data_IF_173319291088
#
_entry.id   IF_173319291088
#
_cell.length_a   1.000
_cell.length_b   1.000
_cell.length_c   1.000
_cell.angle_alpha   90.00
_cell.angle_beta   90.00
_cell.angle_gamma   90.00
#
_symmetry.space_group_name_H-M   'P 1'
#
loop_
_entity.id
_entity.type
_entity.pdbx_description
1 polymer ?
#
# COMPACT_ATOMS: atom_id res chain seq x y z
N UNK A 1 15.04 -15.33 -22.30
CA UNK A 1 14.77 -14.15 -23.33
C UNK A 1 13.63 -14.35 -24.17
N UNK A 2 13.94 -15.54 -24.89
CA UNK A 2 12.98 -15.71 -26.33
C UNK A 2 11.45 -15.86 -26.00
N UNK A 3 11.33 -16.58 -24.84
CA UNK A 3 10.29 -16.77 -24.15
C UNK A 3 8.86 -15.24 -24.32
N UNK A 4 9.42 -14.55 -24.10
CA UNK A 4 9.04 -13.08 -23.50
C UNK A 4 8.83 -12.18 -25.36
N UNK A 5 9.72 -12.10 -26.00
CA UNK A 5 9.57 -11.54 -27.21
C UNK A 5 8.34 -11.88 -27.64
N UNK A 6 8.01 -13.41 -28.05
CA UNK A 6 6.79 -14.57 -28.60
C UNK A 6 5.38 -14.10 -28.52
N UNK A 7 5.31 -14.00 -27.11
CA UNK A 7 3.85 -13.74 -26.39
C UNK A 7 3.54 -12.23 -26.19
N UNK A 8 4.57 -11.37 -26.73
CA UNK A 8 4.09 -9.85 -27.24
C UNK A 8 3.28 -9.76 -28.32
N UNK A 9 3.87 -10.82 -29.37
CA UNK A 9 3.31 -10.42 -30.67
C UNK A 9 1.40 -11.14 -31.00
N UNK A 10 1.51 -12.15 -29.35
CA UNK A 10 -0.32 -12.44 -29.99
C UNK A 10 -1.19 -11.94 -29.45
N UNK A 11 -0.79 -11.17 -28.07
CA UNK A 11 -1.52 -10.17 -27.34
C UNK A 11 -0.94 -8.50 -27.58
N UNK A 12 -1.25 -8.10 -28.21
CA UNK A 12 -1.10 -6.33 -28.69
C UNK A 12 -0.45 -5.91 -27.53
N UNK A 13 1.05 -5.03 -27.15
CA UNK A 13 1.24 -4.27 -26.33
C UNK A 13 0.41 -3.39 -25.15
N UNK A 14 -0.79 -3.27 -25.56
CA UNK A 14 -1.88 -2.80 -25.01
C UNK A 14 -2.82 -3.91 -23.84
N UNK A 15 -2.30 -5.21 -24.13
CA UNK A 15 -3.17 -6.16 -23.22
C UNK A 15 -4.37 -6.25 -23.82
N UNK A 16 -5.64 -7.02 -23.25
CA UNK A 16 -6.71 -8.03 -23.86
C UNK A 16 -7.56 -6.05 -23.84
N UNK A 17 -8.74 -6.18 -24.73
CA UNK A 17 -9.37 -4.70 -24.98
C UNK A 17 -10.38 -4.78 -23.74
N UNK A 18 -10.91 -6.14 -23.06
CA UNK A 18 -12.02 -5.76 -22.41
C UNK A 18 -10.75 -5.54 -20.52
N UNK A 19 -9.88 -5.39 -20.25
CA UNK A 19 -8.62 -4.74 -19.37
C UNK A 19 -8.30 -4.09 -19.27
N UNK A 20 -8.51 -3.50 -20.59
CA UNK A 20 -7.55 -1.88 -20.46
C UNK A 20 -7.46 -1.09 -19.38
N UNK A 21 -9.04 -1.03 -19.24
CA UNK A 21 -9.29 0.41 -18.51
C UNK A 21 -9.18 0.15 -16.82
N UNK A 22 -8.80 -1.75 -16.25
CA UNK A 22 -8.62 -1.81 -15.15
C UNK A 22 -7.38 -1.70 -14.81
N UNK A 23 -6.39 -1.92 -16.04
CA UNK A 23 -4.71 -1.60 -15.72
C UNK A 23 -4.58 0.13 -15.57
N UNK A 24 -5.30 0.76 -16.55
CA UNK A 24 -5.62 2.08 -16.10
C UNK A 24 -5.28 2.52 -14.80
N UNK A 25 -6.43 2.08 -14.20
CA UNK A 25 -7.14 2.37 -13.08
C UNK A 25 -6.20 1.84 -11.66
N UNK A 26 -5.47 0.53 -12.02
CA UNK A 26 -4.32 0.19 -11.33
C UNK A 26 -3.21 1.02 -11.44
N UNK A 27 -2.54 1.24 -12.12
CA UNK A 27 -1.37 2.35 -12.84
C UNK A 27 -2.11 3.40 -12.11
N UNK A 28 -2.98 3.60 -12.15
CA UNK A 28 -3.30 5.00 -11.32
C UNK A 28 -3.58 5.53 -9.82
N UNK A 29 -3.99 4.65 -9.62
CA UNK A 29 -4.34 4.53 -8.13
C UNK A 29 -2.92 3.96 -7.45
N UNK A 30 -2.26 3.27 -8.17
CA UNK A 30 -1.15 2.69 -7.41
C UNK A 30 0.17 3.15 -7.85
N UNK A 31 0.32 4.74 -8.29
CA UNK A 31 1.26 5.57 -8.71
C UNK A 31 0.52 6.45 -7.69
N UNK A 32 -0.80 6.95 -7.70
CA UNK A 32 -1.19 7.88 -6.92
C UNK A 32 -0.76 7.17 -5.49
N UNK A 33 -1.46 6.41 -4.73
CA UNK A 33 -0.79 5.39 -3.76
C UNK A 33 0.85 6.13 -3.36
N UNK A 34 1.79 5.50 -4.19
CA UNK A 34 3.22 5.78 -3.66
C UNK A 34 3.40 7.16 -3.29
N UNK A 35 2.82 8.20 -4.46
CA UNK A 35 2.86 9.46 -4.20
C UNK A 35 2.42 10.23 -2.69
N UNK A 36 1.23 9.85 -2.98
CA UNK A 36 0.84 10.23 -0.98
C UNK A 36 1.80 9.49 0.07
N UNK A 37 2.03 8.17 -0.08
CA UNK A 37 2.71 7.49 0.65
C UNK A 37 4.28 8.72 0.87
N UNK A 38 4.81 8.71 -0.21
CA UNK A 38 6.35 9.36 -0.23
C UNK A 38 5.75 11.00 0.72
N UNK A 39 4.82 11.11 0.49
CA UNK A 39 4.33 12.97 1.20
C UNK A 39 4.33 12.61 2.33
N UNK A 40 3.36 11.83 2.74
CA UNK A 40 3.15 10.93 3.97
C UNK A 40 4.69 10.89 4.93
N UNK A 41 5.75 10.39 4.01
CA UNK A 41 6.77 10.26 4.96
C UNK A 41 7.85 11.30 5.06
N UNK A 42 7.68 12.51 4.61
CA UNK A 42 8.25 14.02 4.56
C UNK A 42 7.51 14.58 5.81
N UNK A 43 6.38 14.59 5.85
CA UNK A 43 5.75 15.32 7.09
C UNK A 43 5.32 14.52 8.54
N UNK A 44 5.19 13.73 8.46
CA UNK A 44 5.43 12.81 9.85
C UNK A 44 6.32 11.25 9.54
N UNK A 45 6.41 10.63 11.16
CA UNK A 45 7.48 9.77 10.62
C UNK A 45 6.93 8.94 9.97
N UNK A 46 8.10 7.80 9.83
CA UNK A 46 8.28 6.31 8.95
C UNK A 46 7.15 5.05 9.50
N UNK A 47 7.70 5.07 10.84
CA UNK A 47 6.55 4.32 11.42
C UNK A 47 4.87 4.85 11.61
N UNK A 48 5.09 5.56 11.73
CA UNK A 48 3.32 6.54 12.01
C UNK A 48 2.47 6.02 10.46
N UNK A 49 3.76 6.33 9.22
CA UNK A 49 2.62 6.37 8.37
C UNK A 49 2.77 5.12 7.76
N UNK A 50 3.96 4.16 8.24
CA UNK A 50 4.08 2.67 7.46
C UNK A 50 2.79 1.39 8.52
N UNK A 51 2.56 1.92 9.77
CA UNK A 51 1.48 1.47 10.14
C UNK A 51 -0.42 1.45 9.69
N UNK A 52 -0.22 2.96 9.15
CA UNK A 52 -1.51 3.65 8.55
C UNK A 52 -1.43 2.83 7.65
N UNK A 53 -0.73 2.27 6.59
CA UNK A 53 -0.72 1.84 5.46
C UNK A 53 -0.84 0.29 5.29
N UNK A 54 -0.37 -0.48 7.16
CA UNK A 54 -0.38 -1.47 7.04
C UNK A 54 -2.00 -2.18 7.47
N UNK A 55 -3.12 -0.78 7.40
CA UNK A 55 -4.33 -0.94 7.54
C UNK A 55 -4.58 -1.32 6.33
N UNK A 56 -4.01 -1.60 5.07
CA UNK A 56 -4.66 -1.70 3.73
C UNK A 56 -5.40 -3.43 3.49
N UNK A 57 -5.02 -4.25 4.08
CA UNK A 57 -5.87 -5.20 3.99
C UNK A 57 -7.08 -5.35 4.38
N UNK A 58 -7.38 -4.62 5.40
CA UNK A 58 -9.17 -4.12 6.34
C UNK A 58 -9.69 -3.67 5.02
N UNK A 59 -9.11 -1.85 4.50
CA UNK A 59 -9.83 -1.68 3.32
C UNK A 59 -9.89 -2.25 2.01
N UNK A 60 -8.83 -3.30 1.74
CA UNK A 60 -9.03 -4.10 0.75
C UNK A 60 -10.24 -5.32 0.78
N UNK A 61 -10.48 -5.62 2.15
CA UNK A 61 -11.66 -6.51 2.78
C UNK A 61 -12.74 -5.22 2.26
N UNK A 62 -13.26 -4.51 2.85
CA UNK A 62 -14.23 -3.22 2.65
C UNK A 62 -14.58 -2.71 1.20
N UNK A 63 -13.59 -2.91 0.58
CA UNK A 63 -13.41 -2.76 -0.93
C UNK A 63 -14.09 -3.90 -1.58
N UNK A 64 -13.42 -5.00 -1.49
CA UNK A 64 -13.58 -6.14 -2.19
C UNK A 64 -15.08 -6.72 -1.69
N UNK A 65 -15.63 -6.19 -0.49
CA UNK A 65 -16.81 -6.68 -0.57
C UNK A 65 -18.07 -5.63 -1.54
N UNK A 66 -17.73 -3.95 -1.70
CA UNK A 66 -18.57 -3.66 -2.45
C UNK A 66 -18.26 -3.65 -4.16
N UNK A 67 -17.03 -4.27 -4.73
CA UNK A 67 -16.49 -4.31 -6.12
C UNK A 67 -16.51 -6.08 -6.70
N UNK A 68 -16.21 -7.16 -5.84
CA UNK A 68 -16.31 -7.76 -5.84
C UNK A 68 -17.42 -8.76 -5.35
N UNK A 69 -18.54 -8.14 -4.72
CA UNK A 69 -19.61 -8.57 -3.49
C UNK A 69 -19.24 -9.95 -3.20
N UNK A 70 -17.83 -9.76 -2.46
CA UNK A 70 -17.34 -10.96 -1.53
C UNK A 70 -18.51 -10.76 -0.14
N UNK A 71 -18.79 -12.09 0.30
CA UNK A 71 -19.13 -11.89 1.82
C UNK A 71 -18.98 -10.87 2.93
N UNK A 72 -19.37 -10.02 3.53
CA UNK A 72 -18.34 -9.36 4.16
C UNK A 72 -19.12 -9.46 5.86
N UNK A 73 -18.51 -10.17 6.59
CA UNK A 73 -19.22 -10.73 7.59
C UNK A 73 -18.94 -9.91 9.68
N UNK A 74 -19.78 -10.21 10.18
CA UNK A 74 -19.63 -9.78 11.47
C UNK A 74 -18.05 -9.37 12.05
N UNK A 75 -17.31 -10.67 12.16
CA UNK A 75 -15.75 -10.44 12.52
C UNK A 75 -15.15 -9.34 11.48
N UNK A 76 -15.61 -9.28 9.82
CA UNK A 76 -14.22 -8.15 9.00
C UNK A 76 -14.70 -6.53 9.29
N UNK A 77 -16.25 -6.57 10.35
CA UNK A 77 -16.39 -4.99 10.68
C UNK A 77 -15.80 -4.93 12.36
N UNK A 78 -15.77 -5.80 12.82
CA UNK A 78 -14.69 -6.01 13.83
C UNK A 78 -13.58 -5.43 13.94
N UNK A 79 -12.60 -6.47 12.65
CA UNK A 79 -11.62 -5.96 12.60
C UNK A 79 -11.12 -4.69 11.67
N UNK A 80 -12.48 -4.20 11.01
CA UNK A 80 -12.24 -2.97 10.44
C UNK A 80 -12.25 -1.89 11.79
N UNK A 81 -13.73 -1.76 12.62
CA UNK A 81 -13.70 -0.91 13.49
C UNK A 81 -11.86 -0.62 14.21
N UNK A 82 -11.45 -2.00 14.93
CA UNK A 82 -10.25 -2.16 15.42
C UNK A 82 -8.66 -0.99 14.53
N UNK A 83 -9.53 -1.54 13.09
CA UNK A 83 -7.95 -0.83 12.32
C UNK A 83 -8.14 0.17 12.38
N UNK A 84 -9.21 1.45 12.05
CA UNK A 84 -9.89 2.92 11.85
C UNK A 84 -9.62 2.79 13.76
N UNK A 85 -9.47 2.34 15.20
CA UNK A 85 -9.25 2.94 16.11
C UNK A 85 -7.83 2.75 15.96
N UNK A 86 -7.20 1.94 15.35
CA UNK A 86 -5.29 1.50 15.26
C UNK A 86 -4.99 3.13 14.40
N UNK A 87 -5.34 3.69 13.86
CA UNK A 87 -5.23 4.91 13.19
C UNK A 87 -6.13 6.23 13.53
N UNK A 88 -6.80 6.07 14.40
CA UNK A 88 -7.15 7.26 15.35
C UNK A 88 -6.27 7.22 16.50
N UNK A 89 -5.41 6.68 16.80
CA UNK A 89 -4.65 6.52 17.92
C UNK A 89 -3.06 6.90 17.59
N UNK A 90 -3.07 7.10 16.30
CA UNK A 90 -1.52 7.15 15.37
C UNK A 90 -1.86 8.74 15.12
N UNK A 91 -3.05 8.74 14.37
CA UNK A 91 -3.36 10.12 14.08
C UNK A 91 -3.89 11.29 14.90
N UNK A 92 -3.61 10.72 16.33
CA UNK A 92 -3.84 11.87 17.56
C UNK A 92 -4.50 12.98 17.69
N UNK A 93 -5.86 12.64 16.88
CA UNK A 93 -6.55 14.39 16.78
C UNK A 93 -6.90 15.14 17.73
N UNK A 94 -7.19 16.40 17.98
CA UNK A 94 -6.89 17.30 19.08
C UNK A 94 -7.96 16.97 20.12
N UNK A 95 -8.95 16.78 19.23
CA UNK A 95 -10.47 16.69 19.89
C UNK A 95 -10.56 15.67 20.65
N UNK A 96 -9.77 14.39 20.54
CA UNK A 96 -9.44 13.19 21.47
C UNK A 96 -9.05 13.09 22.75
N UNK A 97 -7.83 14.03 22.11
CA UNK A 97 -6.32 13.33 23.11
C UNK A 97 -6.00 14.97 23.78
N UNK A 98 -6.35 15.67 23.64
CA UNK A 98 -6.35 17.29 24.36
C UNK A 98 -4.63 17.96 23.33
N UNK A 99 -4.85 19.09 23.37
CA UNK A 99 -3.87 19.96 22.83
C UNK A 99 -2.62 20.45 23.48
N UNK A 100 -2.28 19.29 24.60
CA UNK A 100 -0.75 20.04 25.59
C UNK A 100 -0.06 18.38 24.95
N UNK A 101 0.81 18.69 24.68
CA UNK A 101 2.64 17.85 24.58
C UNK A 101 2.10 16.47 24.26
N UNK A 102 1.79 16.21 23.51
CA UNK A 102 1.52 14.50 22.73
C UNK A 102 2.53 14.48 21.96
N UNK A 103 4.09 14.56 22.37
CA UNK A 103 5.08 14.16 21.56
C UNK A 103 4.96 14.04 20.09
N UNK A 104 4.15 14.88 19.37
CA UNK A 104 4.31 15.44 18.12
C UNK A 104 5.36 16.27 17.99
N UNK A 105 6.43 15.85 16.98
CA UNK A 105 7.42 16.68 16.68
C UNK A 105 7.21 17.45 15.36
N UNK A 106 6.72 18.66 15.11
CA UNK A 106 6.46 19.53 14.15
C UNK A 106 5.20 20.07 14.63
N UNK A 107 4.77 20.56 13.84
CA UNK A 107 3.29 21.46 13.43
C UNK A 107 1.81 20.54 13.34
N UNK A 108 1.26 20.20 13.84
CA UNK A 108 -0.06 19.53 14.52
C UNK A 108 -0.84 19.43 13.02
N UNK A 109 -0.58 20.32 11.95
CA UNK A 109 -0.93 20.31 10.61
C UNK A 109 -0.28 19.89 9.81
N UNK A 110 1.14 19.76 10.08
CA UNK A 110 1.80 18.66 9.16
C UNK A 110 1.79 17.36 9.22
N UNK A 111 1.60 16.76 10.58
CA UNK A 111 1.15 15.37 10.87
C UNK A 111 -0.51 14.78 10.25
N UNK A 112 -1.17 16.31 10.46
CA UNK A 112 -2.69 15.85 10.11
C UNK A 112 -2.21 15.39 8.36
N UNK A 113 -1.88 16.70 7.75
CA UNK A 113 -1.73 16.18 6.19
C UNK A 113 -0.71 15.33 6.28
N UNK A 114 0.36 14.69 6.63
CA UNK A 114 0.85 13.66 6.39
C UNK A 114 -0.52 12.07 7.22
N UNK A 115 -1.27 12.52 7.67
CA UNK A 115 -2.72 11.71 8.81
C UNK A 115 -3.20 11.12 7.19
N UNK A 116 -3.70 12.12 6.59
CA UNK A 116 -4.33 12.44 5.50
C UNK A 116 -3.90 11.97 4.24
N UNK A 117 -2.87 12.35 3.76
CA UNK A 117 -2.39 11.36 2.83
C UNK A 117 -1.97 9.97 2.88
N UNK A 118 -1.79 9.46 4.40
CA UNK A 118 -1.44 7.92 4.48
C UNK A 118 -2.43 7.30 4.33
N UNK A 119 -3.77 7.27 4.86
CA UNK A 119 -5.40 7.26 4.70
C UNK A 119 -5.75 7.11 3.21
N UNK A 120 -5.29 8.41 2.56
CA UNK A 120 -5.54 8.01 1.29
C UNK A 120 -4.46 7.18 0.02
N UNK A 121 -3.28 7.15 1.08
CA UNK A 121 -2.77 5.87 0.15
C UNK A 121 -3.07 4.66 0.21
N UNK A 122 -3.52 4.49 1.43
CA UNK A 122 -3.95 3.22 1.93
C UNK A 122 -5.02 2.54 1.37
N UNK A 123 -6.39 3.67 1.54
CA UNK A 123 -7.28 3.74 0.10
C UNK A 123 -7.08 3.59 -1.39
N UNK A 124 -5.82 3.80 -1.74
CA UNK A 124 -5.82 3.63 -3.37
C UNK A 124 -4.86 2.70 -3.50
N UNK A 125 -3.82 2.30 -2.60
CA UNK A 125 -3.22 1.05 -3.09
C UNK A 125 -4.55 -0.22 -2.36
N UNK A 126 -5.03 -0.06 -1.67
CA UNK A 126 -6.12 -1.33 -1.21
C UNK A 126 -7.06 -1.82 -2.62
N UNK A 127 -7.53 -0.05 -3.10
CA UNK A 127 -8.17 -0.30 -4.35
C UNK A 127 -7.28 -0.91 -5.65
N UNK A 128 -5.75 -0.92 -5.66
CA UNK A 128 -5.05 -1.23 -6.40
C UNK A 128 -5.01 -2.84 -5.97
N UNK A 129 -4.17 -3.18 -5.24
CA UNK A 129 -4.90 -4.95 -4.77
C UNK A 129 -5.96 -5.26 -5.27
N UNK A 130 -7.87 -4.60 -4.61
CA UNK A 130 -8.39 -5.54 -4.88
C UNK A 130 -8.78 -5.42 -6.90
N UNK A 131 -8.50 -4.63 -7.66
CA UNK A 131 -8.09 -4.77 -9.11
C UNK A 131 -7.31 -5.38 -9.60
N UNK A 132 -5.97 -5.92 -8.74
CA UNK A 132 -4.86 -6.17 -9.27
C UNK A 132 -5.33 -8.02 -9.15
N UNK A 133 -6.03 -8.57 -7.80
CA UNK A 133 -7.17 -9.85 -7.54
C UNK A 133 -8.02 -9.76 -8.67
N UNK A 134 -8.79 -8.83 -9.29
CA UNK A 134 -9.71 -9.52 -10.00
C UNK A 134 -9.17 -9.56 -11.30
N UNK A 135 -8.04 -8.76 -11.83
CA UNK A 135 -7.63 -9.13 -13.32
C UNK A 135 -6.84 -10.94 -12.91
N UNK A 136 -5.97 -11.14 -11.56
CA UNK A 136 -5.87 -12.18 -11.34
C UNK A 136 -4.70 -12.63 -12.35
N UNK A 137 -4.62 -13.83 -12.89
CA UNK A 137 -3.38 -14.25 -14.31
C UNK A 137 -3.79 -14.26 -15.50
N UNK A 138 -4.93 -13.35 -15.59
CA UNK A 138 -5.45 -13.25 -17.33
C UNK A 138 -4.11 -11.82 -17.84
N UNK A 139 -3.92 -11.69 -17.07
CA UNK A 139 -2.35 -10.56 -17.60
C UNK A 139 -1.23 -10.60 -16.95
N UNK A 140 0.01 -10.69 -17.67
CA UNK A 140 1.15 -10.93 -17.68
C UNK A 140 1.47 -9.74 -16.46
N UNK A 141 2.08 -10.11 -15.65
CA UNK A 141 2.44 -9.06 -14.42
C UNK A 141 3.19 -7.75 -15.45
N UNK A 142 4.07 -8.11 -15.94
CA UNK A 142 5.04 -7.08 -16.89
C UNK A 142 4.00 -6.09 -17.35
N UNK A 143 2.68 -6.65 -18.14
CA UNK A 143 2.06 -5.19 -18.22
C UNK A 143 1.63 -4.57 -17.11
N UNK A 144 0.74 -4.93 -15.82
CA UNK A 144 0.47 -4.45 -14.99
C UNK A 144 1.55 -3.57 -14.49
N UNK A 145 3.07 -4.08 -14.25
CA UNK A 145 4.01 -2.68 -13.55
C UNK A 145 4.30 -1.81 -14.73
N UNK A 146 4.23 -2.23 -16.51
CA UNK A 146 4.49 -0.96 -17.31
C UNK A 146 3.30 0.03 -17.15
N UNK A 147 2.11 -0.14 -17.15
CA UNK A 147 1.14 0.61 -16.88
C UNK A 147 0.93 1.57 -15.67
N UNK A 148 1.81 1.19 -14.79
CA UNK A 148 2.24 1.39 -13.46
C UNK A 148 3.11 2.56 -13.12
N UNK A 149 4.35 2.26 -14.03
CA UNK A 149 5.59 2.92 -14.20
C UNK A 149 5.30 4.37 -15.44
N UNK A 150 4.37 3.74 -16.55
CA UNK A 150 4.12 4.73 -17.44
C UNK A 150 3.19 6.20 -16.72
N UNK A 151 2.04 5.56 -16.57
CA UNK A 151 1.39 6.84 -15.64
C UNK A 151 1.72 7.03 -14.35
N UNK A 152 2.86 6.57 -13.68
CA UNK A 152 3.51 7.17 -12.57
C UNK A 152 4.57 8.29 -12.92
N UNK A 153 5.12 8.06 -14.27
CA UNK A 153 6.57 8.63 -14.81
C UNK A 153 5.45 10.43 -14.92
N UNK A 154 4.00 9.55 -16.31
CA UNK A 154 3.09 11.21 -15.88
C UNK A 154 3.03 12.02 -15.12
N UNK A 155 2.14 10.87 -14.15
CA UNK A 155 1.89 11.72 -13.00
C UNK A 155 3.10 12.72 -12.30
N UNK A 156 4.53 12.32 -11.76
CA UNK A 156 5.46 12.90 -11.74
C UNK A 156 5.74 13.99 -12.45
N UNK A 157 5.85 13.90 -13.65
CA UNK A 157 6.12 14.78 -14.19
C UNK A 157 5.23 16.03 -14.46
N UNK A 158 4.29 16.14 -14.38
CA UNK A 158 2.54 16.47 -13.73
C UNK A 158 2.96 17.49 -12.30
N UNK A 159 3.67 16.56 -11.71
CA UNK A 159 3.60 17.55 -9.99
C UNK A 159 4.45 18.15 -10.22
N UNK A 160 5.59 18.44 -10.78
CA UNK A 160 7.02 18.24 -10.94
C UNK A 160 6.88 20.29 -11.61
N UNK A 161 6.08 19.90 -12.78
CA UNK A 161 5.58 21.51 -12.93
C UNK A 161 4.47 22.04 -12.25
N UNK A 162 3.57 21.27 -11.41
CA UNK A 162 2.76 22.04 -11.01
C UNK A 162 2.98 22.55 -9.99
N UNK A 163 3.51 22.08 -9.29
CA UNK A 163 4.71 22.22 -7.98
C UNK A 163 5.83 23.58 -7.92
N UNK A 164 6.74 23.69 -9.35
CA UNK A 164 7.44 24.84 -9.89
C UNK A 164 8.74 24.59 -9.14
N UNK A 165 8.89 23.51 -8.59
CA UNK A 165 10.40 23.26 -7.69
C UNK A 165 11.15 22.29 -8.58
N UNK A 166 11.31 22.90 -9.83
CA UNK A 166 12.29 21.81 -10.86
C UNK A 166 13.77 21.66 -10.06
N UNK A 167 14.27 21.01 -9.23
CA UNK A 167 15.41 20.89 -8.15
C UNK A 167 16.35 19.38 -8.36
N UNK A 168 16.96 19.01 -9.36
CA UNK A 168 17.67 17.83 -9.57
C UNK A 168 18.58 17.71 -8.40
N UNK A 169 18.83 16.68 -7.92
CA UNK A 169 19.42 15.91 -6.82
C UNK A 169 20.86 16.80 -7.08
N UNK A 170 21.36 16.97 -5.65
CA UNK A 170 22.74 17.42 -5.79
C UNK A 170 23.93 16.36 -6.56
N UNK A 171 24.68 16.88 -7.23
CA UNK A 171 25.68 15.83 -7.54
C UNK A 171 26.34 15.15 -5.97
N UNK A 172 26.39 13.67 -6.46
CA UNK A 172 26.98 13.12 -4.71
C UNK A 172 26.16 11.80 -4.50
N UNK A 173 26.32 11.08 -3.32
CA UNK A 173 25.66 9.70 -2.78
C UNK A 173 24.33 9.75 -2.40
N UNK A 174 23.67 10.94 -2.80
CA UNK A 174 21.87 10.89 -2.98
C UNK A 174 21.51 10.19 -3.99
N UNK A 175 22.35 10.50 -5.33
CA UNK A 175 22.00 10.07 -6.84
C UNK A 175 21.56 8.11 -6.83
N UNK A 176 22.59 7.81 -5.57
CA UNK A 176 23.14 6.80 -6.32
C UNK A 176 22.17 6.03 -5.32
N UNK A 177 21.59 5.89 -3.75
CA UNK A 177 20.55 6.10 -3.04
C UNK A 177 19.48 6.56 -4.18
N UNK A 178 18.92 7.45 -4.67
CA UNK A 178 17.69 7.49 -5.60
C UNK A 178 17.77 6.01 -6.50
N UNK A 179 18.90 6.15 -7.39
CA UNK A 179 18.89 4.87 -7.83
C UNK A 179 18.61 3.33 -7.86
N UNK A 180 19.32 3.72 -6.39
CA UNK A 180 19.14 2.29 -5.60
C UNK A 180 17.59 2.14 -5.05
N UNK A 181 16.90 3.08 -4.59
CA UNK A 181 15.23 3.18 -3.94
C UNK A 181 14.47 2.12 -5.15
N UNK A 182 14.79 3.22 -6.53
CA UNK A 182 14.09 2.79 -7.81
C UNK A 182 13.92 1.49 -8.10
N UNK A 183 15.70 0.90 -8.10
CA UNK A 183 15.76 -0.30 -8.45
C UNK A 183 15.21 -1.42 -7.70
N UNK A 184 15.38 -1.42 -6.17
CA UNK A 184 14.70 -2.18 -5.03
C UNK A 184 13.14 -2.31 -4.91
N UNK A 185 13.03 -1.13 -5.61
CA UNK A 185 11.34 -0.63 -5.41
C UNK A 185 10.55 -1.07 -6.67
N UNK A 186 11.15 -1.28 -8.00
CA UNK A 186 10.64 -1.94 -8.83
C UNK A 186 10.69 -3.27 -8.67
N UNK A 187 11.80 -3.96 -8.00
CA UNK A 187 11.54 -5.24 -7.55
C UNK A 187 11.11 -6.01 -6.74
N UNK A 188 10.78 -4.96 -5.70
CA UNK A 188 9.85 -5.32 -4.59
C UNK A 188 8.12 -5.32 -5.47
N UNK A 189 7.99 -3.94 -6.24
CA UNK A 189 6.80 -4.12 -7.18
C UNK A 189 6.50 -4.92 -7.75
N UNK A 190 7.72 -5.91 -8.37
CA UNK A 190 7.54 -6.87 -9.42
C UNK A 190 7.37 -8.39 -8.65
N UNK A 191 7.78 -8.57 -7.24
CA UNK A 191 7.50 -9.53 -6.60
C UNK A 191 6.30 -8.97 -5.94
N UNK A 192 5.83 -8.31 -5.28
CA UNK A 192 4.45 -7.98 -4.71
C UNK A 192 3.42 -8.18 -5.69
N UNK A 193 3.34 -7.70 -7.20
CA UNK A 193 2.56 -7.71 -7.87
C UNK A 193 2.45 -9.53 -8.21
N UNK A 194 4.02 -10.14 -8.53
CA UNK A 194 3.54 -11.53 -8.73
C UNK A 194 2.63 -12.78 -7.64
N UNK A 195 3.34 -12.47 -6.49
CA UNK A 195 3.20 -12.43 -5.03
C UNK A 195 0.97 -12.59 -5.09
N UNK A 196 0.82 -11.39 -5.80
CA UNK A 196 -0.59 -11.23 -5.49
C UNK A 196 -1.41 -12.06 -6.44
N UNK A 197 -0.62 -12.29 -7.77
CA UNK A 197 -1.43 -12.94 -8.68
C UNK A 197 -1.53 -14.33 -8.84
N UNK A 198 -0.10 -15.04 -7.93
CA UNK A 198 -0.20 -16.32 -7.74
C UNK A 198 -0.59 -16.86 -6.61
N UNK A 199 -0.58 -16.25 -5.66
CA UNK A 199 -0.95 -16.35 -4.14
C UNK A 199 -2.08 -15.88 -3.60
N UNK A 200 -2.91 -16.66 -2.86
CA UNK A 200 -4.35 -15.74 -2.21
C UNK A 200 -3.96 -14.74 -1.25
N UNK A 201 -4.70 -13.74 -1.21
CA UNK A 201 -4.37 -12.85 -0.61
C UNK A 201 -4.29 -12.60 0.59
N UNK A 202 -4.26 -13.48 1.79
CA UNK A 202 -4.30 -13.75 3.23
C UNK A 202 -2.75 -13.99 3.66
N UNK A 203 -2.23 -14.82 2.88
CA UNK A 203 -0.84 -15.18 2.76
C UNK A 203 0.17 -14.03 2.71
N UNK A 204 -0.11 -13.40 1.26
CA UNK A 204 0.84 -12.09 1.10
C UNK A 204 0.49 -11.20 2.09
N UNK A 205 -0.60 -10.56 2.77
CA UNK A 205 -1.26 -9.73 3.57
C UNK A 205 -0.30 -10.02 4.94
N UNK A 206 -0.07 -11.05 5.75
CA UNK A 206 0.47 -11.54 6.62
C UNK A 206 2.12 -11.17 6.43
N UNK A 207 2.51 -11.68 5.03
CA UNK A 207 4.15 -11.48 5.10
C UNK A 207 3.87 -9.57 5.25
N UNK A 208 3.33 -9.03 4.41
CA UNK A 208 3.39 -7.73 4.46
C UNK A 208 3.40 -6.86 5.94
N UNK A 209 2.70 -7.61 7.08
CA UNK A 209 2.88 -7.61 8.18
C UNK A 209 4.62 -7.32 8.83
N UNK A 210 5.38 -8.09 8.31
CA UNK A 210 7.07 -8.11 8.92
C UNK A 210 7.83 -6.23 8.53
N UNK A 211 6.78 -6.24 7.49
CA UNK A 211 7.23 -4.80 6.70
C UNK A 211 6.86 -3.44 8.20
N UNK A 212 6.33 -3.83 8.75
CA UNK A 212 5.89 -3.07 9.83
C UNK A 212 7.33 -2.86 11.22
N UNK A 213 7.80 -4.26 11.11
CA UNK A 213 8.45 -4.43 12.23
C UNK A 213 9.78 -4.45 12.02
N UNK A 214 10.10 -4.16 10.48
CA UNK A 214 11.29 -3.94 9.89
C UNK A 214 11.54 -2.31 9.96
N UNK A 215 10.65 -1.58 9.55
CA UNK A 215 9.79 -0.51 9.88
C UNK A 215 10.31 0.53 11.08
N UNK A 216 10.06 0.02 11.98
CA UNK A 216 10.18 -0.14 13.92
C UNK A 216 11.93 0.02 14.08
N UNK A 217 12.70 -1.16 13.84
CA UNK A 217 13.60 -1.51 14.32
C UNK A 217 15.03 -0.76 13.11
N UNK A 218 14.53 -0.32 11.49
CA UNK A 218 15.47 0.49 10.75
C UNK A 218 15.13 2.19 11.69
N UNK A 219 13.81 2.56 11.60
CA UNK A 219 13.23 3.99 12.63
C UNK A 219 14.52 4.29 13.47
N UNK A 220 14.34 2.84 14.69
CA UNK A 220 15.57 3.21 16.02
C UNK A 220 16.66 3.19 15.92
N UNK A 221 17.35 2.41 14.35
CA UNK A 221 18.63 1.85 14.15
C UNK A 221 19.06 3.40 13.56
N UNK A 222 18.68 3.57 12.81
CA UNK A 222 18.99 4.61 11.48
C UNK A 222 18.69 6.37 11.87
N UNK A 223 17.29 6.27 12.44
CA UNK A 223 16.95 8.21 12.51
C UNK A 223 16.77 8.27 13.88
N UNK A 224 17.46 7.28 15.04
CA UNK A 224 17.82 7.34 16.56
C UNK A 224 16.58 7.84 17.30
N UNK A 225 15.22 7.41 16.55
CA UNK A 225 13.84 7.87 16.86
C UNK A 225 12.72 6.90 17.39
N UNK A 226 12.87 7.34 18.75
CA UNK A 226 12.02 6.51 19.54
C UNK A 226 10.30 6.84 19.33
N UNK A 227 9.50 5.94 18.70
CA UNK A 227 8.25 5.31 18.64
C UNK A 227 7.64 5.78 19.93
N UNK A 228 6.42 6.81 20.04
CA UNK A 228 5.55 6.92 21.47
C UNK A 228 4.83 5.61 21.29
N UNK A 229 4.33 5.72 22.73
CA UNK A 229 3.69 4.67 23.37
C UNK A 229 2.73 4.58 22.94
N UNK A 230 1.96 5.32 21.98
CA UNK A 230 0.47 5.77 21.31
C UNK A 230 0.43 5.00 19.94
N UNK A 231 1.89 5.08 18.92
CA UNK A 231 2.40 4.73 18.12
C UNK A 231 2.17 3.38 18.08
N UNK A 232 2.78 2.74 19.15
CA UNK A 232 3.13 1.13 19.65
C UNK A 232 1.78 0.72 19.92
N UNK A 233 0.76 1.11 20.82
CA UNK A 233 -0.74 1.06 20.69
C UNK A 233 -1.29 0.90 19.48
N UNK A 234 -1.07 1.79 18.62
CA UNK A 234 -2.09 1.66 17.52
C UNK A 234 -1.86 0.66 16.36
N UNK A 235 0.17 0.64 16.28
CA UNK A 235 0.84 -0.52 15.59
C UNK A 235 0.10 -2.00 16.05
N UNK A 236 -0.13 -2.03 17.30
CA UNK A 236 -0.71 -3.51 17.62
C UNK A 236 -1.59 -3.59 17.27
N UNK A 237 -2.88 -2.94 17.39
CA UNK A 237 -4.08 -2.73 16.84
C UNK A 237 -4.37 -3.00 15.51
N UNK A 238 -3.78 -1.86 14.52
CA UNK A 238 -3.92 -2.18 12.90
C UNK A 238 -2.82 -3.78 12.35
N UNK A 239 -2.18 -4.06 13.61
CA UNK A 239 -1.49 -5.19 13.46
C UNK A 239 -2.71 -6.34 13.68
N UNK A 240 -2.62 -6.55 14.60
CA UNK A 240 -4.05 -7.47 14.83
C UNK A 240 -5.15 -7.07 13.97
N UNK A 241 -5.53 -7.04 13.54
CA UNK A 241 -6.93 -6.27 12.68
C UNK A 241 -6.36 -6.82 11.46
N UNK A 242 -5.27 -6.57 11.10
CA UNK A 242 -5.12 -6.87 9.58
C UNK A 242 -4.60 -8.59 9.38
N UNK A 243 -3.83 -8.93 10.72
CA UNK A 243 -3.52 -10.37 10.63
C UNK A 243 -5.00 -11.11 10.78
N UNK A 244 -6.19 -10.91 11.60
CA UNK A 244 -7.05 -11.28 11.91
C UNK A 244 -8.13 -11.72 10.42
N UNK A 245 -7.94 -9.87 9.49
CA UNK A 245 -8.24 -10.23 8.45
C UNK A 245 -8.00 -11.02 7.80
N UNK A 246 -6.38 -11.37 7.45
CA UNK A 246 -5.67 -12.11 6.33
C UNK A 246 -5.52 -13.11 6.64
N UNK A 247 -6.23 -13.90 7.66
CA UNK A 247 -6.07 -15.23 8.13
C UNK A 247 -7.48 -15.72 7.92
N UNK A 248 -8.51 -14.56 8.23
CA UNK A 248 -10.01 -15.32 8.21
C UNK A 248 -10.41 -15.89 6.70
N UNK A 249 -9.70 -14.49 5.68
CA UNK A 249 -9.63 -14.66 4.49
C UNK A 249 -9.04 -15.64 3.67
N UNK A 250 -7.72 -16.13 4.70
CA UNK A 250 -7.39 -17.12 4.02
C UNK A 250 -8.12 -18.40 3.97
N UNK A 251 -9.00 -18.62 5.46
CA UNK A 251 -10.09 -19.72 5.98
C UNK A 251 -10.56 -19.97 4.70
N UNK A 252 -11.59 -18.89 4.55
CA UNK A 252 -12.98 -18.94 3.97
C UNK A 252 -12.04 -19.34 1.99
N UNK A 253 -10.93 -19.00 1.91
CA UNK A 253 -10.55 -18.92 0.37
C UNK A 253 -10.19 -20.59 0.04
N UNK A 254 -9.73 -21.37 1.36
CA UNK A 254 -9.31 -22.74 1.84
C UNK A 254 -10.38 -23.39 1.47
N UNK A 255 -11.87 -23.45 2.44
CA UNK A 255 -13.06 -23.98 2.76
C UNK A 255 -13.75 -23.95 0.99
N UNK A 256 -13.69 -22.54 0.08
CA UNK A 256 -14.34 -22.77 -0.95
C UNK A 256 -13.43 -23.75 -1.81
N UNK A 257 -12.28 -23.94 -2.30
CA UNK A 257 -11.28 -24.80 -2.67
C UNK A 257 -11.89 -26.31 -2.30
N UNK A 258 -11.80 -26.71 -1.42
CA UNK A 258 -12.00 -27.75 -0.90
C UNK A 258 -13.74 -28.31 -1.42
N UNK A 259 -14.37 -27.20 -1.30
CA UNK A 259 -15.91 -27.57 -1.90
C UNK A 259 -16.11 -27.45 -3.21
N UNK A 260 -15.21 -27.51 -4.08
CA UNK A 260 -15.30 -27.16 -5.57
C UNK A 260 -14.69 -28.32 -6.33
N UNK A 261 -13.79 -29.06 -5.29
CA UNK A 261 -13.21 -30.31 -5.23
C UNK A 261 -14.65 -31.92 -5.31
N UNK A 262 -14.95 -31.13 -4.38
CA UNK A 262 -16.35 -32.30 -4.01
C UNK A 262 -17.52 -32.30 -5.10
#
# INVERSE_FOLDING_TARGET
AINVTFLSFRTGFLGPKGKRIFLFFRGFLGSTAMVLLYYAYQVMPLADATVITFSSPVFTSLLAWIFLKEKYSLWDLLFTLFAITGVILIARPPFLFGSRDMGIEGSYTDHLKGTIAAIASTASAASTIVILRKVGKSVHYFLSIWYYAVIGLIGCVIALFVLNEWRLPQCGKDRVFLVLIGLLGLGGQVFLTKALQIEKAGPVSIVRTMDVVFAFILQILFLNHLPTWWTVGGALCVLASSIGTAIRKWRQSVKKAKQSEI
#
